data_IF_873929943010
#
_entry.id   IF_873929943010
#
_cell.length_a   1.000
_cell.length_b   1.000
_cell.length_c   1.000
_cell.angle_alpha   90.00
_cell.angle_beta   90.00
_cell.angle_gamma   90.00
#
_symmetry.space_group_name_H-M   'P 1'
#
loop_
_entity.id
_entity.type
_entity.pdbx_description
1 polymer ?
#
# COMPACT_ATOMS: atom_id res chain seq x y z
N UNK A 1 74.55 -11.66 54.36
CA UNK A 1 73.78 -12.33 53.60
C UNK A 1 72.69 -11.29 53.59
N UNK A 2 71.92 -10.64 52.28
CA UNK A 2 70.77 -9.56 52.37
C UNK A 2 69.79 -10.36 51.90
N UNK A 3 68.20 -10.58 52.00
CA UNK A 3 67.31 -11.04 51.55
C UNK A 3 66.87 -10.74 50.36
N UNK A 4 66.18 -11.62 49.67
CA UNK A 4 65.84 -11.33 48.19
C UNK A 4 64.44 -11.26 48.47
N UNK A 5 63.28 -10.00 47.69
CA UNK A 5 62.27 -9.48 47.71
C UNK A 5 61.84 -9.48 46.59
N UNK A 6 61.01 -10.62 46.23
CA UNK A 6 60.20 -10.95 44.71
C UNK A 6 58.92 -10.22 44.90
N UNK A 7 58.87 -9.25 43.67
CA UNK A 7 57.34 -8.30 44.21
C UNK A 7 56.76 -9.03 43.14
N UNK A 8 55.30 -9.82 43.15
CA UNK A 8 54.85 -10.26 42.34
C UNK A 8 53.65 -8.82 41.58
N UNK A 9 53.86 -8.19 40.32
CA UNK A 9 53.11 -7.39 39.45
C UNK A 9 51.67 -8.25 39.20
N UNK A 10 50.61 -7.87 39.84
CA UNK A 10 49.52 -8.24 39.85
C UNK A 10 49.02 -7.64 38.09
N UNK A 11 49.47 -8.15 36.92
CA UNK A 11 49.18 -8.02 35.17
C UNK A 11 47.61 -8.23 34.86
N UNK A 12 47.01 -9.20 36.07
CA UNK A 12 45.67 -9.08 36.01
C UNK A 12 44.18 -8.69 36.99
N UNK A 13 45.23 -8.28 37.71
CA UNK A 13 44.14 -7.10 38.66
C UNK A 13 43.80 -5.58 37.53
N UNK A 14 43.09 -5.47 36.99
CA UNK A 14 42.54 -4.74 36.11
C UNK A 14 41.83 -3.66 37.12
N UNK A 15 42.33 -3.30 37.55
CA UNK A 15 41.18 -2.28 38.50
C UNK A 15 39.96 -1.55 37.36
N UNK A 16 39.93 -1.60 36.80
CA UNK A 16 38.17 -1.76 36.28
C UNK A 16 37.68 -3.18 35.62
N UNK A 17 37.66 -4.08 36.87
CA UNK A 17 36.52 -5.03 36.57
C UNK A 17 35.04 -3.82 36.05
N UNK A 18 34.67 -4.06 34.64
CA UNK A 18 33.61 -3.98 34.00
C UNK A 18 32.40 -4.45 34.87
N UNK A 19 31.39 -3.60 35.28
CA UNK A 19 30.15 -4.03 36.05
C UNK A 19 29.53 -4.69 35.31
N UNK A 20 28.99 -5.92 35.59
CA UNK A 20 28.21 -6.82 34.50
C UNK A 20 27.30 -5.73 33.72
N UNK A 21 26.60 -5.72 32.66
CA UNK A 21 25.95 -5.03 32.04
C UNK A 21 24.74 -5.48 32.36
N UNK A 22 23.10 -4.61 32.60
CA UNK A 22 21.95 -5.40 33.07
C UNK A 22 21.38 -6.94 32.88
N UNK A 23 21.96 -6.98 31.65
CA UNK A 23 21.20 -8.27 30.89
C UNK A 23 22.40 -9.35 31.29
N UNK A 24 23.56 -9.24 31.10
CA UNK A 24 24.43 -10.27 31.73
C UNK A 24 23.85 -10.57 33.55
N UNK A 25 23.92 -9.68 34.46
CA UNK A 25 23.54 -9.97 35.49
C UNK A 25 21.95 -10.97 35.33
N UNK A 26 21.20 -10.30 34.62
CA UNK A 26 20.07 -11.23 34.47
C UNK A 26 19.55 -12.71 34.34
N UNK A 27 21.05 -12.93 33.33
CA UNK A 27 21.35 -13.73 32.55
C UNK A 27 22.23 -14.81 33.65
N UNK A 28 23.22 -14.67 34.17
CA UNK A 28 23.97 -15.32 35.05
C UNK A 28 23.18 -15.41 36.52
N UNK A 29 21.45 -14.99 36.83
CA UNK A 29 20.95 -14.93 37.43
C UNK A 29 19.92 -16.09 37.23
N UNK A 30 19.51 -16.51 35.60
CA UNK A 30 18.63 -16.97 35.61
C UNK A 30 18.96 -18.52 35.45
N UNK A 31 20.14 -19.07 35.22
CA UNK A 31 20.64 -20.36 35.55
C UNK A 31 20.60 -20.96 34.43
N UNK A 32 20.20 -20.78 33.44
CA UNK A 32 20.01 -21.17 31.90
C UNK A 32 21.54 -20.82 31.13
N UNK A 33 22.05 -21.84 30.46
CA UNK A 33 23.33 -21.84 29.29
C UNK A 33 22.68 -21.02 28.23
N UNK A 34 23.66 -20.62 28.31
CA UNK A 34 23.39 -19.45 26.43
C UNK A 34 23.02 -20.55 25.39
N UNK A 35 22.07 -20.70 25.01
CA UNK A 35 22.46 -21.88 23.45
C UNK A 35 23.18 -20.97 22.84
N UNK A 36 23.87 -21.93 21.78
CA UNK A 36 24.32 -21.47 20.49
C UNK A 36 23.60 -20.92 19.38
N UNK A 37 22.28 -21.30 19.45
CA UNK A 37 21.58 -20.84 18.54
C UNK A 37 20.67 -19.54 18.91
N UNK A 38 20.52 -18.97 20.52
CA UNK A 38 20.22 -17.31 20.82
C UNK A 38 21.73 -16.67 20.10
N UNK A 39 23.02 -17.04 20.58
CA UNK A 39 23.99 -16.40 19.64
C UNK A 39 24.10 -16.12 18.62
N UNK A 40 23.86 -16.86 17.93
CA UNK A 40 23.61 -17.11 16.41
C UNK A 40 22.31 -16.32 15.99
N UNK A 41 20.82 -16.28 16.82
CA UNK A 41 19.94 -15.07 16.53
C UNK A 41 20.21 -13.65 16.83
N UNK A 42 21.00 -13.47 17.43
CA UNK A 42 21.37 -12.38 17.62
C UNK A 42 22.77 -11.52 17.24
N UNK A 43 23.56 -12.19 16.27
CA UNK A 43 24.28 -12.09 15.43
C UNK A 43 23.70 -11.95 14.53
N UNK A 44 22.67 -12.92 14.07
CA UNK A 44 22.08 -12.28 12.77
C UNK A 44 20.89 -11.70 13.00
N UNK A 45 20.49 -11.06 14.33
CA UNK A 45 19.71 -9.70 13.83
C UNK A 45 20.86 -8.33 13.83
N UNK A 46 21.84 -8.46 14.49
CA UNK A 46 22.82 -7.61 14.68
C UNK A 46 23.08 -7.29 13.02
N UNK A 47 23.63 -8.12 12.34
CA UNK A 47 24.22 -8.53 10.81
C UNK A 47 22.55 -7.92 9.81
N UNK A 48 21.68 -8.10 10.08
CA UNK A 48 20.40 -7.86 9.31
C UNK A 48 20.40 -6.30 9.09
N UNK A 49 20.91 -5.41 9.85
CA UNK A 49 20.56 -4.15 10.42
C UNK A 49 21.56 -3.16 9.04
N UNK A 50 22.32 -3.67 8.55
CA UNK A 50 23.81 -3.15 8.29
C UNK A 50 23.66 -3.67 6.20
N UNK A 51 22.89 -3.29 5.58
CA UNK A 51 23.13 -3.46 4.16
C UNK A 51 22.39 -2.08 3.45
N UNK A 52 23.15 -2.01 2.82
CA UNK A 52 22.90 -0.22 1.99
C UNK A 52 21.50 -0.52 1.10
N UNK A 53 20.62 0.20 1.07
CA UNK A 53 19.14 0.43 0.22
C UNK A 53 18.01 -1.01 0.76
N UNK A 54 17.92 -1.16 1.80
CA UNK A 54 16.73 -2.18 1.73
C UNK A 54 15.24 -1.02 1.38
N UNK A 55 15.01 -1.86 0.26
CA UNK A 55 13.52 -1.04 0.06
C UNK A 55 12.27 -0.98 1.09
N UNK A 56 12.76 -1.16 2.15
CA UNK A 56 12.56 -0.94 3.64
C UNK A 56 12.51 0.73 3.78
N UNK A 57 13.80 0.82 4.12
CA UNK A 57 14.29 2.36 3.90
C UNK A 57 13.77 3.47 3.12
N UNK A 58 13.81 3.34 1.49
CA UNK A 58 13.06 4.16 0.67
C UNK A 58 11.68 4.02 0.73
N UNK A 59 10.63 3.41 1.29
CA UNK A 59 9.54 3.42 2.14
C UNK A 59 9.02 4.07 3.44
N UNK A 60 10.49 4.12 4.19
CA UNK A 60 10.40 4.84 5.29
C UNK A 60 10.86 5.84 5.19
N UNK A 61 11.57 6.38 4.25
CA UNK A 61 12.26 8.02 3.81
C UNK A 61 10.77 8.87 3.05
N UNK A 62 10.14 9.28 4.22
CA UNK A 62 8.75 10.37 4.03
C UNK A 62 9.46 11.51 2.95
N UNK A 63 10.65 12.22 2.80
CA UNK A 63 11.23 13.23 2.10
C UNK A 63 11.10 12.83 0.82
N UNK A 64 11.80 11.21 0.57
CA UNK A 64 11.86 10.90 -1.06
C UNK A 64 10.21 10.76 -1.35
N UNK A 65 9.31 10.25 -0.13
CA UNK A 65 8.14 9.78 -1.05
C UNK A 65 7.18 11.18 -1.01
N UNK A 66 7.53 11.94 -0.04
CA UNK A 66 7.07 13.41 -0.63
C UNK A 66 7.59 14.05 -1.61
N UNK A 67 8.64 13.82 -2.28
CA UNK A 67 9.36 14.28 -3.40
C UNK A 67 8.45 13.97 -4.56
N UNK A 68 8.41 12.32 -4.81
CA UNK A 68 7.99 11.48 -5.55
C UNK A 68 6.28 11.88 -5.83
N UNK A 69 5.78 11.84 -4.97
CA UNK A 69 4.35 11.95 -4.79
C UNK A 69 4.14 13.34 -5.61
N UNK A 70 5.05 14.45 -5.09
CA UNK A 70 4.73 15.95 -5.49
C UNK A 70 5.47 16.16 -6.48
N UNK A 71 6.08 15.73 -7.53
CA UNK A 71 6.83 15.76 -8.33
C UNK A 71 6.42 16.46 -9.86
N UNK A 72 4.80 16.10 -9.63
CA UNK A 72 3.99 16.35 -11.33
C UNK A 72 3.39 17.63 -10.43
N UNK A 73 2.95 18.07 -9.42
CA UNK A 73 2.86 19.97 -9.10
C UNK A 73 4.14 20.60 -8.84
N UNK A 74 5.26 20.10 -8.73
CA UNK A 74 6.79 20.50 -8.72
C UNK A 74 6.80 21.06 -10.31
N UNK A 75 6.83 19.92 -11.06
CA UNK A 75 7.28 19.85 -12.67
C UNK A 75 6.27 20.91 -13.62
N UNK A 76 4.81 21.23 -12.71
CA UNK A 76 3.86 21.68 -13.62
C UNK A 76 4.04 23.24 -12.95
N UNK A 77 4.03 23.35 -12.25
CA UNK A 77 4.82 24.51 -11.16
C UNK A 77 6.12 25.12 -11.90
N UNK A 78 7.03 24.32 -12.23
CA UNK A 78 8.54 24.51 -12.79
C UNK A 78 8.75 24.92 -14.53
N UNK A 79 7.65 23.87 -15.31
CA UNK A 79 7.34 24.69 -16.54
C UNK A 79 6.83 26.29 -16.44
N UNK A 80 5.77 26.48 -15.66
CA UNK A 80 5.43 27.70 -15.37
C UNK A 80 5.85 28.78 -15.23
N UNK A 81 6.85 28.43 -14.44
CA UNK A 81 8.19 29.86 -13.86
C UNK A 81 8.85 29.73 -15.30
N UNK A 82 9.64 28.48 -16.00
CA UNK A 82 9.94 28.69 -17.02
C UNK A 82 9.25 29.39 -17.98
N UNK A 83 8.08 29.45 -18.90
CA UNK A 83 7.28 29.71 -19.76
C UNK A 83 6.61 31.01 -19.47
N UNK A 84 6.96 31.26 -18.06
CA UNK A 84 5.99 32.84 -17.27
C UNK A 84 7.63 33.52 -17.18
N UNK A 85 8.45 34.35 -17.60
CA UNK A 85 9.72 35.28 -17.33
C UNK A 85 9.13 36.37 -16.18
N UNK A 86 7.40 35.80 -15.53
CA UNK A 86 7.04 37.12 -14.31
C UNK A 86 7.34 36.12 -13.52
N UNK A 87 8.63 36.56 -12.54
CA UNK A 87 8.41 35.74 -11.22
C UNK A 87 7.61 37.25 -10.61
N UNK A 88 6.79 36.75 -10.16
CA UNK A 88 5.61 36.89 -9.00
C UNK A 88 6.61 38.16 -7.86
N UNK A 89 6.96 38.97 -7.95
CA UNK A 89 7.97 39.69 -6.93
C UNK A 89 7.71 39.61 -5.77
N UNK A 90 6.48 38.48 -5.09
CA UNK A 90 5.98 38.02 -4.00
C UNK A 90 7.09 36.84 -3.13
N UNK A 91 8.21 36.53 -3.97
CA UNK A 91 8.98 35.64 -4.06
C UNK A 91 10.16 35.92 -3.13
N UNK A 92 10.39 37.25 -3.29
CA UNK A 92 11.75 38.08 -2.60
C UNK A 92 11.64 38.13 -1.56
N UNK A 93 10.81 37.74 -0.32
CA UNK A 93 10.92 38.54 1.10
C UNK A 93 11.97 37.38 1.68
N UNK A 94 12.77 38.19 2.78
CA UNK A 94 13.38 37.30 3.55
C UNK A 94 13.18 36.48 4.18
N UNK A 95 11.75 35.94 4.35
CA UNK A 95 10.93 34.78 4.93
C UNK A 95 10.45 34.13 3.83
N UNK A 96 10.30 34.53 2.65
CA UNK A 96 10.06 33.19 1.60
C UNK A 96 11.37 32.47 0.95
N UNK A 97 12.95 33.22 1.09
CA UNK A 97 14.02 32.51 1.05
C UNK A 97 14.49 31.51 1.43
N UNK A 98 14.23 31.38 2.65
CA UNK A 98 14.18 29.84 3.31
C UNK A 98 13.88 28.69 3.30
N UNK A 99 12.30 29.29 2.54
CA UNK A 99 11.34 27.88 2.22
C UNK A 99 11.33 27.45 0.55
N UNK A 100 11.48 26.22 0.29
CA UNK A 100 11.54 25.62 -1.09
C UNK A 100 10.62 25.78 -2.33
N UNK A 101 9.03 25.95 -1.49
CA UNK A 101 7.65 26.30 -2.09
C UNK A 101 7.48 27.41 -1.68
N UNK A 102 6.98 28.02 -3.04
CA UNK A 102 6.07 29.76 -2.68
C UNK A 102 5.09 28.99 -3.24
N UNK A 103 3.76 29.77 -2.88
CA UNK A 103 2.43 29.98 -3.42
C UNK A 103 2.16 28.75 -3.97
N UNK A 104 1.18 28.94 -4.90
CA UNK A 104 0.29 27.81 -5.54
C UNK A 104 0.69 26.75 -5.28
N UNK A 105 2.06 25.86 -5.10
CA UNK A 105 2.74 25.08 -5.04
C UNK A 105 2.45 24.08 -3.58
N UNK A 106 2.93 25.26 -2.63
CA UNK A 106 2.86 25.10 -1.31
C UNK A 106 1.54 24.93 -1.03
N UNK A 107 0.56 25.84 -1.36
CA UNK A 107 -0.67 25.39 -1.03
C UNK A 107 -1.27 24.01 -1.59
N UNK A 108 -0.87 23.54 -3.17
CA UNK A 108 -1.18 22.48 -3.60
C UNK A 108 -0.51 20.97 -2.96
N UNK A 109 1.01 21.41 -2.73
CA UNK A 109 1.32 20.19 -1.85
C UNK A 109 0.90 20.33 -0.37
N UNK A 110 0.62 20.86 0.54
CA UNK A 110 0.10 20.77 1.60
C UNK A 110 -1.41 20.31 1.46
N UNK A 111 -2.43 20.26 0.70
CA UNK A 111 -3.32 20.11 0.49
C UNK A 111 -3.30 18.31 0.13
N UNK A 112 -1.97 18.02 -0.60
CA UNK A 112 -1.50 16.63 -1.29
C UNK A 112 -0.94 16.16 -0.01
N UNK A 113 -0.11 16.45 1.09
CA UNK A 113 -0.17 15.91 2.32
C UNK A 113 -1.26 15.54 3.28
N UNK A 114 -2.22 16.73 3.45
CA UNK A 114 -3.16 16.72 4.32
C UNK A 114 -4.34 15.78 4.35
N UNK A 115 -4.58 15.24 2.56
CA UNK A 115 -5.31 13.94 2.27
C UNK A 115 -4.66 13.24 2.39
N UNK A 116 -3.50 12.89 1.94
CA UNK A 116 -2.87 11.76 2.34
C UNK A 116 -3.18 11.12 3.51
N UNK A 117 -2.71 11.84 4.60
CA UNK A 117 -3.24 11.65 5.90
C UNK A 117 -4.17 11.51 6.28
N UNK A 118 -5.05 12.20 5.82
CA UNK A 118 -6.30 12.02 5.83
C UNK A 118 -7.37 10.96 5.63
N UNK A 119 -6.34 10.29 4.45
CA UNK A 119 -7.53 9.12 3.59
C UNK A 119 -7.04 7.87 4.67
N UNK A 120 -6.15 7.96 6.02
CA UNK A 120 -6.20 6.77 6.51
C UNK A 120 -7.44 6.32 7.85
N UNK A 121 -7.68 7.69 8.27
CA UNK A 121 -8.43 7.82 9.38
C UNK A 121 -10.02 8.27 9.14
N UNK A 122 -10.02 9.10 7.77
CA UNK A 122 -10.90 10.21 7.36
C UNK A 122 -12.22 9.64 6.42
N UNK A 123 -13.89 10.08 6.78
CA UNK A 123 -14.35 9.37 5.96
C UNK A 123 -14.06 9.66 4.25
N UNK A 124 -14.22 9.17 3.74
CA UNK A 124 -13.81 9.00 1.82
C UNK A 124 -15.05 10.34 1.47
N UNK A 125 -16.27 9.86 1.90
CA UNK A 125 -17.30 10.92 1.46
C UNK A 125 -17.09 12.58 1.32
N UNK A 126 -16.28 12.46 2.49
CA UNK A 126 -15.60 14.06 2.85
C UNK A 126 -14.46 14.36 2.03
N UNK A 127 -13.18 13.78 2.46
CA UNK A 127 -12.60 13.96 1.70
C UNK A 127 -12.27 14.28 0.07
N UNK A 128 -13.09 12.94 -0.78
CA UNK A 128 -13.13 13.44 -2.01
C UNK A 128 -14.28 13.45 -2.41
N UNK A 129 -14.47 15.14 -1.35
CA UNK A 129 -15.92 16.24 -1.88
C UNK A 129 -15.13 17.04 -3.43
N UNK A 130 -15.97 16.69 -4.39
CA UNK A 130 -16.08 17.90 -5.04
C UNK A 130 -16.49 19.09 -5.28
N UNK A 131 -15.85 20.24 -5.95
CA UNK A 131 -16.29 21.62 -5.78
C UNK A 131 -18.16 21.67 -6.65
N UNK A 132 -19.08 22.31 -5.88
CA UNK A 132 -20.06 22.69 -6.70
C UNK A 132 -20.39 23.62 -7.90
N UNK A 133 -19.88 22.79 -9.01
CA UNK A 133 -20.18 23.36 -10.35
C UNK A 133 -21.80 23.22 -11.03
N UNK A 134 -22.25 23.64 -12.22
CA UNK A 134 -23.57 23.42 -12.99
C UNK A 134 -22.90 22.41 -13.80
N UNK A 135 -24.18 21.57 -13.87
CA UNK A 135 -24.39 19.96 -14.32
C UNK A 135 -23.37 19.62 -15.84
N UNK A 136 -23.81 20.77 -16.39
CA UNK A 136 -23.69 21.16 -18.01
C UNK A 136 -22.25 21.25 -17.98
N UNK A 137 -21.33 22.07 -17.08
CA UNK A 137 -20.23 22.77 -17.05
C UNK A 137 -19.28 21.89 -16.33
N UNK A 138 -19.36 20.95 -16.39
CA UNK A 138 -18.78 19.37 -15.67
C UNK A 138 -18.48 18.64 -16.61
N UNK A 139 -19.70 18.50 -17.28
CA UNK A 139 -19.51 17.46 -17.88
C UNK A 139 -18.84 17.91 -19.18
N UNK A 140 -18.59 18.80 -19.41
CA UNK A 140 -18.06 19.50 -20.89
C UNK A 140 -16.41 19.61 -20.32
N UNK A 141 -16.14 19.91 -19.14
CA UNK A 141 -14.98 19.67 -19.02
C UNK A 141 -14.20 18.31 -18.24
N UNK A 142 -15.06 17.28 -18.13
CA UNK A 142 -14.84 15.46 -17.94
C UNK A 142 -14.11 15.22 -19.26
N UNK A 143 -15.72 15.92 -20.47
CA UNK A 143 -15.57 15.39 -21.83
C UNK A 143 -14.54 15.83 -22.17
N UNK A 144 -13.82 17.07 -22.57
CA UNK A 144 -12.59 17.96 -23.03
C UNK A 144 -11.26 17.40 -22.71
N UNK A 145 -11.62 16.42 -21.20
CA UNK A 145 -10.09 15.96 -20.33
C UNK A 145 -10.13 14.48 -20.77
N UNK A 146 -10.88 14.06 -21.33
CA UNK A 146 -10.66 12.89 -21.45
C UNK A 146 -10.53 12.56 -23.00
N UNK A 147 -10.89 13.26 -23.96
CA UNK A 147 -10.56 13.79 -24.86
C UNK A 147 -8.95 14.08 -25.27
N UNK A 148 -8.48 14.57 -24.11
CA UNK A 148 -7.19 15.35 -24.51
C UNK A 148 -6.48 13.72 -23.67
N UNK A 149 -6.79 13.06 -22.66
CA UNK A 149 -6.07 11.79 -22.20
C UNK A 149 -6.36 11.04 -23.46
N UNK A 150 -7.43 10.45 -24.17
CA UNK A 150 -7.23 9.72 -25.12
C UNK A 150 -6.33 10.49 -26.15
N UNK A 151 -6.24 11.56 -26.63
CA UNK A 151 -5.21 12.16 -27.46
C UNK A 151 -3.46 11.87 -27.29
N UNK A 152 -2.95 11.82 -25.89
CA UNK A 152 -1.89 11.93 -25.40
C UNK A 152 -1.54 10.15 -25.49
N UNK A 153 -2.66 9.36 -24.54
CA UNK A 153 -2.60 8.08 -24.88
C UNK A 153 -2.11 7.50 -26.11
N UNK A 154 -3.35 7.91 -27.39
CA UNK A 154 -2.94 7.58 -28.92
C UNK A 154 -1.24 7.71 -29.44
N UNK A 155 -1.29 9.14 -29.07
CA UNK A 155 -0.19 9.58 -29.44
C UNK A 155 1.69 9.32 -28.97
N UNK A 156 1.22 8.55 -27.86
CA UNK A 156 2.35 7.76 -27.02
C UNK A 156 2.02 6.47 -27.58
N UNK A 157 1.39 5.47 -28.08
CA UNK A 157 0.93 4.19 -28.65
C UNK A 157 1.33 4.29 -30.10
N UNK A 158 1.12 5.24 -30.50
CA UNK A 158 2.04 5.82 -32.26
C UNK A 158 3.38 5.81 -32.07
N UNK A 159 3.78 6.67 -31.64
CA UNK A 159 5.38 6.92 -30.68
C UNK A 159 6.07 5.39 -30.16
N UNK A 160 5.24 4.92 -29.62
CA UNK A 160 6.12 3.70 -29.38
C UNK A 160 6.43 3.85 -27.55
N UNK A 161 5.71 4.99 -27.49
CA UNK A 161 6.32 5.69 -25.80
C UNK A 161 5.09 4.74 -24.96
N UNK A 162 5.73 4.34 -23.99
CA UNK A 162 5.14 3.56 -22.81
C UNK A 162 4.42 4.44 -21.70
N UNK A 163 3.29 4.62 -20.99
CA UNK A 163 2.79 5.14 -20.14
C UNK A 163 2.61 4.60 -18.63
N UNK A 164 2.47 5.36 -17.93
CA UNK A 164 1.83 4.56 -16.57
C UNK A 164 0.69 4.15 -16.52
N UNK A 165 0.15 2.77 -15.72
CA UNK A 165 -0.96 2.03 -16.03
C UNK A 165 -2.03 3.23 -14.78
N UNK A 166 -2.90 3.64 -15.38
CA UNK A 166 -3.85 3.91 -14.68
C UNK A 166 -5.22 3.01 -14.28
N UNK A 167 -5.87 3.20 -12.93
CA UNK A 167 -7.11 2.17 -12.55
C UNK A 167 -8.38 2.41 -13.42
N UNK A 168 -9.04 1.38 -14.18
CA UNK A 168 -10.12 1.45 -14.66
C UNK A 168 -11.41 2.66 -14.02
N UNK A 169 -11.40 2.97 -15.39
CA UNK A 169 -12.22 4.56 -14.61
C UNK A 169 -11.80 5.69 -14.02
N UNK A 170 -10.68 5.40 -13.62
CA UNK A 170 -9.78 6.72 -12.84
C UNK A 170 -9.16 7.48 -13.97
N UNK A 171 -9.24 8.66 -14.05
CA UNK A 171 -8.39 9.73 -14.87
C UNK A 171 -7.02 9.58 -14.79
N UNK A 172 -6.17 9.77 -16.02
CA UNK A 172 -4.92 9.51 -16.07
C UNK A 172 -4.69 11.15 -16.16
N UNK A 173 -2.70 11.87 -15.06
CA UNK A 173 -2.67 13.00 -14.95
C UNK A 173 -1.60 12.69 -16.15
N UNK A 174 -2.32 13.92 -16.71
CA UNK A 174 -1.56 14.37 -18.16
C UNK A 174 -0.53 15.75 -17.87
N UNK A 175 -0.53 16.46 -16.36
CA UNK A 175 0.40 17.21 -16.50
C UNK A 175 -0.19 18.55 -16.43
N UNK A 176 -0.93 18.58 -17.50
CA UNK A 176 -1.27 20.05 -17.93
C UNK A 176 -2.68 21.01 -16.52
N UNK A 177 -1.78 20.55 -15.53
CA UNK A 177 -2.94 21.59 -14.21
C UNK A 177 -2.37 22.77 -13.75
N UNK A 178 -2.64 24.00 -14.15
CA UNK A 178 -2.19 25.26 -14.45
C UNK A 178 -3.00 26.06 -13.63
N UNK A 179 -4.31 25.53 -13.70
CA UNK A 179 -5.09 25.96 -12.64
C UNK A 179 -4.74 26.25 -10.96
N UNK A 180 -5.17 26.65 -10.50
CA UNK A 180 -5.07 27.17 -8.88
C UNK A 180 -5.59 26.06 -7.96
N UNK A 181 -6.79 25.61 -8.22
CA UNK A 181 -7.95 24.69 -7.74
C UNK A 181 -7.05 23.31 -8.58
N UNK A 182 -6.91 21.87 -8.13
CA UNK A 182 -6.76 21.07 -8.38
C UNK A 182 -7.94 20.33 -9.73
N UNK A 183 -7.82 19.47 -10.49
CA UNK A 183 -8.50 19.33 -10.87
C UNK A 183 -9.40 18.01 -10.73
N UNK A 184 -8.52 17.11 -9.74
CA UNK A 184 -9.28 16.22 -8.87
C UNK A 184 -10.65 16.89 -8.00
N UNK A 185 -10.19 18.16 -7.91
CA UNK A 185 -11.06 18.62 -6.74
C UNK A 185 -12.61 19.36 -7.54
N UNK A 186 -12.51 19.88 -8.62
CA UNK A 186 -13.22 19.69 -9.85
C UNK A 186 -14.07 18.73 -10.89
N UNK A 187 -13.15 17.65 -10.90
CA UNK A 187 -13.97 16.73 -12.02
C UNK A 187 -14.34 15.39 -10.88
N UNK A 188 -13.24 15.17 -9.94
CA UNK A 188 -13.16 14.26 -8.99
C UNK A 188 -11.93 13.11 -9.73
N UNK A 189 -12.02 11.96 -9.07
CA UNK A 189 -10.68 11.19 -9.80
C UNK A 189 -10.98 10.18 -10.84
N UNK A 190 -12.10 9.94 -11.17
CA UNK A 190 -12.70 9.61 -12.31
C UNK A 190 -14.41 9.18 -12.32
N UNK A 191 -14.90 8.71 -13.24
CA UNK A 191 -16.27 7.54 -12.77
C UNK A 191 -15.91 6.23 -12.57
N UNK A 192 -15.32 6.19 -11.06
CA UNK A 192 -15.26 5.12 -10.48
C UNK A 192 -16.64 4.62 -10.45
N UNK A 193 -16.87 2.78 -11.53
CA UNK A 193 -18.27 2.31 -11.31
C UNK A 193 -18.17 1.87 -9.81
N UNK A 194 -18.97 1.90 -9.28
CA UNK A 194 -19.31 1.26 -8.12
C UNK A 194 -19.15 -0.46 -8.17
N UNK A 195 -18.32 -1.26 -7.27
CA UNK A 195 -18.32 -2.74 -7.28
C UNK A 195 -19.93 -2.69 -6.89
N UNK A 196 -21.30 -3.05 -7.57
CA UNK A 196 -21.93 -3.57 -7.28
C UNK A 196 -22.40 -5.17 -7.59
N UNK A 197 -22.59 -6.22 -7.15
CA UNK A 197 -22.22 -7.36 -7.43
C UNK A 197 -23.99 -7.21 -8.26
N UNK A 198 -23.98 -8.50 -9.28
CA UNK A 198 -25.05 -8.54 -10.54
C UNK A 198 -25.48 -9.42 -9.79
N UNK A 199 -26.91 -8.66 -10.11
CA UNK A 199 -28.16 -9.21 -9.05
C UNK A 199 -28.58 -10.48 -9.58
N UNK A 200 -28.45 -11.72 -8.73
CA UNK A 200 -28.73 -13.33 -8.73
C UNK A 200 -30.05 -13.83 -9.42
N UNK A 201 -30.81 -12.71 -9.03
CA UNK A 201 -32.40 -13.00 -9.43
C UNK A 201 -32.73 -14.01 -7.94
N UNK A 202 -33.82 -14.30 -7.65
CA UNK A 202 -34.49 -15.17 -6.93
C UNK A 202 -33.81 -16.59 -6.56
N UNK A 203 -33.84 -17.03 -5.77
CA UNK A 203 -33.32 -18.77 -5.88
C UNK A 203 -34.38 -19.38 -5.07
N UNK A 204 -34.93 -19.93 -6.41
CA UNK A 204 -35.74 -20.85 -6.21
C UNK A 204 -35.97 -22.48 -6.02
N UNK A 205 -34.67 -22.85 -6.04
CA UNK A 205 -34.40 -24.64 -5.77
C UNK A 205 -33.51 -24.10 -4.79
N UNK A 206 -34.01 -25.28 -3.59
CA UNK A 206 -33.53 -25.59 -2.59
C UNK A 206 -32.96 -26.98 -2.51
N UNK A 207 -32.77 -28.16 -3.33
CA UNK A 207 -32.47 -29.35 -3.53
C UNK A 207 -31.62 -29.30 -4.97
N UNK A 208 -30.40 -30.07 -4.56
CA UNK A 208 -29.41 -30.61 -5.64
C UNK A 208 -28.58 -29.13 -5.89
N UNK A 209 -27.96 -29.51 -7.42
CA UNK A 209 -27.06 -28.08 -7.81
C UNK A 209 -27.70 -28.25 -8.89
N UNK A 210 -28.13 -26.71 -9.82
CA UNK A 210 -28.54 -26.45 -10.65
C UNK A 210 -26.85 -26.51 -11.98
N UNK A 211 -27.04 -27.44 -12.50
CA UNK A 211 -25.57 -26.98 -13.54
C UNK A 211 -26.15 -27.40 -15.02
N UNK A 212 -24.70 -26.75 -15.92
CA UNK A 212 -25.44 -27.26 -17.44
C UNK A 212 -25.95 -28.17 -18.20
N UNK A 213 -25.79 -29.03 -17.68
CA UNK A 213 -26.16 -30.53 -17.45
C UNK A 213 -28.04 -31.26 -16.99
N UNK A 214 -28.39 -30.00 -16.06
CA UNK A 214 -29.46 -29.92 -15.79
C UNK A 214 -29.52 -30.01 -13.86
N UNK A 215 -30.66 -30.69 -13.40
CA UNK A 215 -30.26 -30.31 -11.88
C UNK A 215 -29.70 -31.77 -11.55
N UNK A 216 -28.76 -31.35 -10.57
CA UNK A 216 -27.81 -32.66 -10.29
C UNK A 216 -28.01 -32.65 -8.90
N UNK A 217 -29.38 -34.51 -8.62
CA UNK A 217 -29.43 -34.28 -6.76
C UNK A 217 -28.55 -35.43 -6.40
N UNK A 218 -27.90 -35.04 -5.44
CA UNK A 218 -27.40 -35.89 -4.79
C UNK A 218 -27.80 -37.74 -3.92
N UNK A 219 -26.96 -38.30 -4.06
CA UNK A 219 -27.51 -39.28 -3.33
C UNK A 219 -28.19 -39.76 -2.32
N UNK A 220 -27.88 -38.30 -1.42
CA UNK A 220 -27.98 -38.50 -0.11
C UNK A 220 -29.55 -37.61 -0.22
N UNK A 221 -29.63 -36.46 -0.85
CA UNK A 221 -30.80 -35.58 -1.06
C UNK A 221 -31.63 -36.45 -1.40
N UNK A 222 -31.70 -37.79 -2.47
CA UNK A 222 -33.15 -38.45 -2.86
C UNK A 222 -33.23 -39.13 -1.53
N UNK A 223 -32.08 -39.81 -0.94
CA UNK A 223 -32.37 -40.70 0.13
C UNK A 223 -33.42 -39.95 1.42
N UNK A 224 -32.95 -38.61 1.46
CA UNK A 224 -33.55 -37.86 2.58
C UNK A 224 -35.29 -37.80 2.19
N UNK A 225 -35.34 -37.69 0.96
CA UNK A 225 -36.75 -36.98 0.19
C UNK A 225 -37.81 -38.41 0.26
N UNK A 226 -37.09 -39.39 -0.49
CA UNK A 226 -37.48 -40.84 -0.41
C UNK A 226 -37.75 -41.11 0.78
N UNK A 227 -37.01 -40.95 1.91
CA UNK A 227 -36.84 -41.34 3.38
C UNK A 227 -36.11 -43.21 3.28
N UNK A 228 -36.33 -44.06 4.29
CA UNK A 228 -35.16 -45.27 4.56
C UNK A 228 -36.34 -46.39 3.20
N UNK A 229 -35.83 -46.44 2.20
CA UNK A 229 -36.29 -47.49 1.46
C UNK A 229 -35.40 -48.94 2.43
N UNK A 230 -36.72 -49.96 3.06
CA UNK A 230 -36.56 -51.01 3.53
C UNK A 230 -35.88 -51.64 2.63
N UNK A 231 -34.73 -51.74 1.96
CA UNK A 231 -34.30 -52.80 0.66
C UNK A 231 -34.40 -54.11 1.77
N UNK A 232 -35.47 -54.85 0.87
CA UNK A 232 -36.12 -56.11 1.32
C UNK A 232 -34.86 -56.85 0.89
N UNK A 233 -33.82 -57.32 1.58
CA UNK A 233 -32.72 -58.17 1.08
C UNK A 233 -33.45 -59.34 0.58
N UNK A 234 -33.33 -59.49 -0.80
CA UNK A 234 -33.75 -60.36 -1.60
C UNK A 234 -33.28 -62.00 -1.01
N UNK A 235 -33.57 -62.63 -0.61
CA UNK A 235 -33.20 -64.08 -0.74
C UNK A 235 -32.14 -64.58 -1.61
N UNK A 236 -30.79 -64.59 -1.19
CA UNK A 236 -29.63 -65.05 -1.95
C UNK A 236 -29.99 -67.15 -1.61
N UNK A 237 -30.69 -67.96 -2.72
CA UNK A 237 -30.91 -68.69 -3.25
C UNK A 237 -29.18 -69.06 -3.26
N UNK A 238 -28.99 -70.00 -2.14
CA UNK A 238 -27.90 -70.92 -2.60
C UNK A 238 -27.97 -72.20 -2.81
N UNK A 239 -28.09 -72.16 -3.88
CA UNK A 239 -28.34 -73.54 -4.66
C UNK A 239 -26.63 -73.81 -5.18
N UNK A 240 -26.49 -74.94 -4.27
CA UNK A 240 -25.29 -75.72 -4.64
C UNK A 240 -25.33 -76.48 -5.97
N UNK A 241 -24.28 -76.43 -6.21
CA UNK A 241 -23.88 -77.10 -7.72
C UNK A 241 -22.89 -78.33 -6.81
N UNK A 242 -23.57 -79.39 -6.54
CA UNK A 242 -22.38 -80.71 -6.66
C UNK A 242 -21.62 -80.87 -8.25
#
# INVERSE_FOLDING_TARGET
MAPIVVKFEDKYSSPAATKPSTVEKKLRRSGKPLTLAELKKKNEQANAVEGPTSAKDLKDDLELQRLLSESSILKSLANERRNNNTESGAELTLKTLNEPLIGKARVRTLDSRIKQVASVNGDPKILNKVEKMPMKLRQAMIKKHQERTSKVEREALENGIVLSKSKKGSFRDIGNDRSFIAKEKLLGKGNMTKNRLRDRGLKIQTVGRSTRNGLVLSKSDIARIEGPKFVKKGKHNKHGRK
#
